data_IF_968100165458
#
_entry.id   IF_968100165458
#
_cell.length_a   1.000
_cell.length_b   1.000
_cell.length_c   1.000
_cell.angle_alpha   90.00
_cell.angle_beta   90.00
_cell.angle_gamma   90.00
#
_symmetry.space_group_name_H-M   'P 1'
#
loop_
_entity.id
_entity.type
_entity.pdbx_description
1 polymer ?
#
# COMPACT_ATOMS: atom_id res chain seq x y z
N UNK A 1 4.70 22.30 -16.15
CA UNK A 1 5.93 21.25 -16.23
C UNK A 1 6.53 20.73 -15.56
N UNK A 2 5.90 19.57 -15.86
CA UNK A 2 5.91 18.71 -14.65
C UNK A 2 7.10 17.42 -14.39
N UNK A 3 8.11 18.13 -13.20
CA UNK A 3 9.29 17.70 -12.99
C UNK A 3 9.03 16.14 -12.18
N UNK A 4 8.91 15.00 -12.86
CA UNK A 4 9.09 13.75 -12.73
C UNK A 4 10.33 13.45 -12.22
N UNK A 5 10.51 13.53 -10.82
CA UNK A 5 11.34 12.97 -9.73
C UNK A 5 11.58 11.75 -9.64
N UNK A 6 11.91 10.87 -9.80
CA UNK A 6 11.62 8.80 -9.60
C UNK A 6 12.25 9.24 -7.92
N UNK A 7 11.28 8.46 -6.96
CA UNK A 7 11.84 7.90 -5.83
C UNK A 7 12.17 6.42 -6.16
N UNK A 8 13.61 6.23 -5.82
CA UNK A 8 14.00 4.43 -5.94
C UNK A 8 13.46 4.21 -4.59
N UNK A 9 12.94 2.82 -4.72
CA UNK A 9 12.60 1.70 -3.57
C UNK A 9 13.50 0.54 -3.83
N UNK A 10 13.84 0.06 -2.71
CA UNK A 10 14.81 -0.78 -2.98
C UNK A 10 14.11 -2.43 -2.88
N UNK A 11 14.01 -3.68 -3.66
CA UNK A 11 13.24 -4.76 -2.98
C UNK A 11 12.31 -4.96 -3.89
N UNK A 12 11.82 -6.14 -4.58
CA UNK A 12 10.81 -6.64 -5.19
C UNK A 12 10.03 -6.03 -5.91
N UNK A 13 9.46 -6.72 -6.99
CA UNK A 13 8.84 -6.06 -8.34
C UNK A 13 7.44 -4.93 -7.70
N UNK A 14 7.53 -3.58 -7.04
CA UNK A 14 6.53 -2.82 -6.89
C UNK A 14 6.60 -1.69 -7.86
N UNK A 15 5.69 -1.86 -9.20
CA UNK A 15 5.26 -0.39 -9.62
C UNK A 15 4.48 0.34 -9.18
N UNK A 16 5.29 1.65 -7.60
CA UNK A 16 4.03 2.59 -7.41
C UNK A 16 4.06 3.71 -8.09
N UNK A 17 3.20 4.32 -8.71
CA UNK A 17 2.88 5.31 -9.23
C UNK A 17 2.09 6.66 -8.24
N UNK A 18 3.52 7.75 -8.05
CA UNK A 18 2.77 8.82 -7.14
C UNK A 18 2.51 9.86 -8.22
N UNK A 19 1.45 10.68 -8.28
CA UNK A 19 1.01 11.64 -9.01
C UNK A 19 0.84 12.98 -7.69
N UNK A 20 0.88 13.78 -8.23
CA UNK A 20 1.12 15.22 -7.24
C UNK A 20 0.04 16.31 -8.18
N UNK A 21 -1.35 16.50 -7.22
CA UNK A 21 -1.98 17.51 -7.61
C UNK A 21 -1.72 18.47 -6.57
N UNK A 22 -1.93 20.26 -6.80
CA UNK A 22 -1.46 20.99 -5.78
C UNK A 22 -1.89 20.89 -4.24
N UNK A 23 -2.85 20.19 -3.81
CA UNK A 23 -3.00 20.35 -2.28
C UNK A 23 -3.24 18.67 -2.21
N UNK A 24 -3.09 17.38 -2.81
CA UNK A 24 -2.65 15.87 -2.86
C UNK A 24 -2.22 15.03 -3.03
N UNK A 25 -1.50 14.35 -2.30
CA UNK A 25 -0.39 13.57 -2.39
C UNK A 25 -0.93 11.71 -2.91
N UNK A 26 -0.91 11.62 -4.17
CA UNK A 26 -1.98 10.16 -4.65
C UNK A 26 -0.82 9.31 -4.79
N UNK A 27 -0.77 8.04 -3.50
CA UNK A 27 -0.33 7.02 -3.60
C UNK A 27 -1.11 5.81 -4.30
N UNK A 28 -0.64 5.17 -5.52
CA UNK A 28 -0.99 3.93 -6.23
C UNK A 28 0.08 2.85 -6.00
N UNK A 29 -0.21 1.52 -5.47
CA UNK A 29 0.29 0.67 -5.53
C UNK A 29 -0.18 -0.83 -5.87
N UNK A 30 0.17 -1.78 -7.08
CA UNK A 30 -0.02 -2.94 -6.90
C UNK A 30 0.08 -4.34 -6.62
N UNK A 31 -0.12 -4.81 -5.50
CA UNK A 31 0.51 -6.27 -5.11
C UNK A 31 -0.19 -7.38 -6.09
N UNK A 32 0.70 -8.22 -6.65
CA UNK A 32 0.38 -9.35 -7.48
C UNK A 32 0.57 -10.67 -6.15
N UNK A 33 -0.49 -11.63 -6.56
CA UNK A 33 -0.27 -12.72 -5.52
C UNK A 33 -0.01 -14.04 -6.57
N UNK A 34 0.73 -14.82 -6.02
CA UNK A 34 1.39 -16.23 -6.70
C UNK A 34 0.15 -16.49 -6.55
N UNK A 35 0.48 -17.97 -7.53
CA UNK A 35 -0.30 -18.89 -7.68
C UNK A 35 -0.60 -19.90 -6.12
N UNK A 36 0.28 -20.33 -5.70
CA UNK A 36 0.43 -20.63 -4.66
C UNK A 36 -0.66 -20.25 -3.46
N UNK A 37 -0.39 -19.04 -3.06
CA UNK A 37 -1.37 -17.47 -2.51
C UNK A 37 -2.59 -17.85 -2.87
N UNK A 38 -3.04 -17.86 -4.02
CA UNK A 38 -4.30 -17.92 -4.87
C UNK A 38 -4.51 -19.13 -4.42
N UNK A 39 -4.68 -20.57 -4.28
CA UNK A 39 -4.65 -21.34 -4.53
C UNK A 39 -5.27 -21.77 -3.11
N UNK A 40 -4.32 -21.42 -1.83
CA UNK A 40 -4.46 -21.08 -0.46
C UNK A 40 -5.95 -20.57 -0.11
N UNK A 41 -5.63 -19.33 -0.94
CA UNK A 41 -6.49 -18.34 -0.62
C UNK A 41 -8.33 -18.97 -1.01
N UNK A 42 -8.13 -19.67 -2.09
CA UNK A 42 -9.60 -19.96 -3.06
C UNK A 42 -9.83 -21.87 -2.05
N UNK A 43 -8.88 -22.04 -1.11
CA UNK A 43 -9.13 -23.33 -0.08
C UNK A 43 -10.09 -22.78 0.74
N UNK A 44 -10.30 -21.67 1.25
CA UNK A 44 -10.99 -21.12 2.38
C UNK A 44 -9.94 -19.78 3.12
N UNK A 45 -8.47 -20.19 2.93
CA UNK A 45 -7.58 -19.41 4.07
C UNK A 45 -8.06 -18.03 4.22
N UNK A 46 -8.29 -17.55 5.18
CA UNK A 46 -7.99 -15.92 5.21
C UNK A 46 -6.69 -15.28 5.02
N UNK A 47 -6.59 -14.01 4.37
CA UNK A 47 -5.57 -13.50 4.10
C UNK A 47 -5.46 -12.27 4.65
N UNK A 48 -4.54 -11.82 5.72
CA UNK A 48 -4.31 -10.47 5.89
C UNK A 48 -2.96 -9.11 5.44
N UNK A 49 -2.78 -8.56 4.71
CA UNK A 49 -2.10 -7.82 4.20
C UNK A 49 -2.42 -6.27 4.51
N UNK A 50 -1.49 -6.18 5.32
CA UNK A 50 -0.93 -4.81 6.18
C UNK A 50 -0.23 -4.24 5.35
N UNK A 51 -0.42 -2.54 4.48
CA UNK A 51 0.45 -1.96 4.06
C UNK A 51 1.05 -0.71 5.09
N UNK A 52 1.09 -0.45 5.16
CA UNK A 52 2.46 1.18 6.02
C UNK A 52 2.22 1.82 4.97
N UNK A 53 2.22 2.89 4.44
CA UNK A 53 2.87 4.15 3.90
C UNK A 53 3.55 5.35 4.77
N UNK A 54 4.29 5.67 4.70
CA UNK A 54 4.71 6.79 5.63
C UNK A 54 5.27 7.79 4.58
N UNK A 55 4.76 9.20 5.44
CA UNK A 55 5.36 10.35 4.53
C UNK A 55 6.69 11.02 5.10
N UNK A 56 7.86 10.71 4.64
CA UNK A 56 8.98 12.12 5.63
C UNK A 56 8.89 13.41 4.41
N UNK A 57 9.44 14.62 5.49
CA UNK A 57 9.86 15.37 5.38
C UNK A 57 11.47 15.06 5.25
N UNK A 58 11.96 15.19 4.11
CA UNK A 58 13.49 15.44 3.69
C UNK A 58 14.55 16.38 4.12
N UNK A 59 15.58 16.51 5.17
CA UNK A 59 15.64 17.70 4.91
C UNK A 59 18.16 17.96 4.66
N UNK A 60 18.59 18.93 3.87
CA UNK A 60 19.25 18.62 3.85
C UNK A 60 21.15 18.33 4.52
N UNK A 61 19.97 18.70 6.15
CA UNK A 61 21.20 19.25 7.45
C UNK A 61 21.13 18.67 8.44
N UNK A 62 19.06 18.18 8.68
CA UNK A 62 18.76 18.02 9.55
C UNK A 62 18.29 16.40 9.37
N UNK A 63 17.79 15.26 10.52
CA UNK A 63 16.99 14.54 10.56
C UNK A 63 16.00 14.33 9.77
N UNK A 64 15.38 13.66 8.86
CA UNK A 64 14.28 13.30 8.01
C UNK A 64 12.80 13.66 8.74
N UNK A 65 12.04 14.37 8.81
CA UNK A 65 11.04 14.51 9.91
C UNK A 65 9.87 13.71 9.49
N UNK A 66 9.27 12.79 10.60
CA UNK A 66 7.77 12.39 10.12
C UNK A 66 6.70 13.24 9.97
N UNK A 67 6.28 13.31 9.12
CA UNK A 67 4.75 13.78 8.65
C UNK A 67 3.56 13.69 8.91
N UNK A 68 3.33 11.99 8.39
CA UNK A 68 2.11 11.07 8.40
C UNK A 68 2.43 9.55 7.99
N UNK A 69 1.83 9.16 8.77
CA UNK A 69 1.85 7.14 8.75
C UNK A 69 0.29 7.07 7.98
N UNK A 70 0.17 6.31 6.89
CA UNK A 70 -0.93 5.30 6.65
C UNK A 70 -0.95 4.04 6.84
N UNK A 71 -1.38 3.45 7.51
CA UNK A 71 -1.98 2.09 7.95
C UNK A 71 -2.90 1.30 6.93
N UNK A 72 -2.89 0.45 5.93
CA UNK A 72 -4.35 -0.14 4.81
C UNK A 72 -3.79 -1.33 5.44
N UNK A 73 -4.99 -1.91 6.07
CA UNK A 73 -4.92 -3.42 6.09
C UNK A 73 -5.98 -3.77 5.33
N UNK A 74 -6.36 -4.86 4.29
CA UNK A 74 -6.69 -5.97 3.42
C UNK A 74 -6.87 -7.10 3.75
N UNK A 75 -7.70 -7.85 4.22
CA UNK A 75 -8.49 -9.33 4.71
C UNK A 75 -9.03 -9.38 3.39
N UNK A 76 -8.40 -10.99 2.71
CA UNK A 76 -8.75 -11.23 1.42
C UNK A 76 -9.32 -12.44 1.95
N UNK A 77 -10.30 -12.93 1.55
CA UNK A 77 -11.63 -14.34 2.12
C UNK A 77 -11.66 -14.79 0.73
N UNK A 78 -12.07 -16.37 0.60
CA UNK A 78 -12.61 -16.59 -0.75
C UNK A 78 -14.29 -17.20 0.11
N UNK A 79 -15.08 -17.14 -1.07
CA UNK A 79 -16.91 -17.29 -0.72
C UNK A 79 -16.61 -18.57 -1.48
N UNK A 80 -16.41 -19.86 -0.75
CA UNK A 80 -16.27 -21.11 -1.52
C UNK A 80 -17.96 -21.36 -2.35
N UNK A 81 -19.06 -20.70 -1.62
CA UNK A 81 -20.53 -20.80 -1.98
C UNK A 81 -20.69 -20.07 -3.56
N UNK A 82 -19.76 -19.25 -3.64
CA UNK A 82 -19.76 -18.11 -5.17
C UNK A 82 -18.77 -17.94 -5.97
N UNK A 83 -17.88 -19.02 -5.52
CA UNK A 83 -16.84 -19.19 -6.38
C UNK A 83 -15.85 -17.51 -6.08
N UNK A 84 -16.30 -16.85 -5.65
CA UNK A 84 -15.92 -15.15 -5.55
C UNK A 84 -14.85 -14.81 -4.63
N UNK A 85 -14.04 -13.89 -4.61
CA UNK A 85 -13.14 -13.35 -3.66
C UNK A 85 -13.85 -11.86 -2.82
N UNK A 86 -14.26 -12.03 -1.43
CA UNK A 86 -14.54 -11.09 -1.07
C UNK A 86 -13.15 -10.09 -0.35
N UNK A 87 -13.28 -8.85 0.00
CA UNK A 87 -12.14 -8.02 0.44
C UNK A 87 -12.96 -7.00 1.14
N UNK A 88 -12.18 -6.74 2.75
CA UNK A 88 -12.57 -6.26 3.27
C UNK A 88 -11.43 -5.46 3.31
N UNK A 89 -11.41 -3.55 3.61
CA UNK A 89 -10.25 -2.87 3.78
C UNK A 89 -10.38 -1.99 5.15
N UNK A 90 -9.77 -1.58 5.90
CA UNK A 90 -9.80 -1.10 7.35
C UNK A 90 -8.67 -0.06 6.74
N UNK A 91 -8.46 1.23 6.97
CA UNK A 91 -7.88 2.05 7.64
C UNK A 91 -7.69 3.17 8.05
N UNK A 92 -6.30 3.26 8.89
CA UNK A 92 -6.24 4.27 10.11
C UNK A 92 -4.94 4.94 9.73
N UNK A 93 -5.21 5.99 9.95
CA UNK A 93 -3.64 7.67 10.31
C UNK A 93 -3.31 7.72 11.32
N UNK A 94 -1.98 7.31 11.56
CA UNK A 94 -1.14 8.10 12.40
C UNK A 94 -0.58 9.66 11.68
N UNK A 95 -1.69 10.62 12.73
CA UNK A 95 -0.51 12.29 12.38
C UNK A 95 0.34 12.63 13.29
N UNK A 96 1.73 12.92 13.56
CA UNK A 96 2.42 13.81 14.35
C UNK A 96 1.95 15.38 14.60
N UNK A 97 1.30 14.93 15.76
CA UNK A 97 0.72 16.57 16.51
C UNK A 97 2.32 17.38 16.40
#
# INVERSE_FOLDING_TARGET
MAHQRRLCVWGRDYRAGTFFDHDAINISFKVTLDEDQRYLIKEGLQRDYIFYVSIYRHWDVWPDEFLLGIKIERTITADLVKGEFKVVSSTDKAVSE
#
